data_IF_657204790021
#
_entry.id   IF_657204790021
#
_cell.length_a   1.000
_cell.length_b   1.000
_cell.length_c   1.000
_cell.angle_alpha   90.00
_cell.angle_beta   90.00
_cell.angle_gamma   90.00
#
_symmetry.space_group_name_H-M   'P 1'
#
loop_
_entity.id
_entity.type
_entity.pdbx_description
1 polymer ?
#
# COMPACT_ATOMS: atom_id res chain seq x y z
N UNK A 1 -9.53 42.88 -67.22
CA UNK A 1 -8.57 41.84 -66.59
C UNK A 1 -7.62 41.63 -65.27
N UNK A 2 -8.37 41.22 -64.06
CA UNK A 2 -7.83 41.19 -62.77
C UNK A 2 -7.24 39.51 -62.45
N UNK A 3 -6.09 39.73 -61.83
CA UNK A 3 -5.27 38.73 -61.20
C UNK A 3 -5.83 38.54 -59.64
N UNK A 4 -6.32 37.81 -59.70
CA UNK A 4 -5.97 37.21 -58.07
C UNK A 4 -5.21 36.56 -57.36
N UNK A 5 -4.37 37.21 -56.17
CA UNK A 5 -3.13 36.57 -56.12
C UNK A 5 -3.84 35.32 -54.57
N UNK A 6 -3.58 33.88 -54.84
CA UNK A 6 -4.18 33.03 -54.02
C UNK A 6 -2.88 32.83 -53.01
N UNK A 7 -3.32 33.87 -51.46
CA UNK A 7 -2.19 33.76 -50.99
C UNK A 7 -2.52 31.83 -50.10
N UNK A 8 -1.06 31.44 -49.98
CA UNK A 8 -1.20 30.02 -49.22
C UNK A 8 -0.59 30.47 -47.70
N UNK A 9 -1.60 30.30 -46.58
CA UNK A 9 -1.33 30.11 -45.29
C UNK A 9 -0.91 28.59 -44.76
N UNK A 10 0.69 28.68 -44.92
CA UNK A 10 1.30 27.32 -44.36
C UNK A 10 1.08 27.23 -42.66
N UNK A 11 0.40 26.24 -42.57
CA UNK A 11 0.07 26.08 -40.71
C UNK A 11 0.95 25.19 -40.68
N UNK A 12 1.72 26.25 -39.75
CA UNK A 12 2.93 24.93 -38.99
C UNK A 12 2.33 24.38 -37.35
N UNK A 13 2.52 22.79 -37.21
CA UNK A 13 1.80 22.40 -36.53
C UNK A 13 2.88 22.26 -35.53
N UNK A 14 2.87 22.85 -34.23
CA UNK A 14 3.66 22.87 -33.42
C UNK A 14 3.21 21.53 -32.61
N UNK A 15 4.55 20.28 -33.08
CA UNK A 15 4.08 19.03 -32.43
C UNK A 15 4.76 19.35 -30.92
N UNK A 16 3.85 19.50 -30.00
CA UNK A 16 4.62 19.63 -28.14
C UNK A 16 4.95 18.02 -28.11
N UNK A 17 5.73 17.74 -27.38
CA UNK A 17 6.24 16.73 -27.42
C UNK A 17 5.91 17.01 -25.60
N UNK A 18 5.20 16.28 -25.11
CA UNK A 18 4.97 16.21 -24.23
C UNK A 18 5.60 15.03 -23.28
N UNK A 19 6.25 15.89 -22.74
CA UNK A 19 7.49 14.91 -22.04
C UNK A 19 6.38 13.36 -21.03
N UNK A 20 6.78 12.43 -20.59
CA UNK A 20 6.19 11.59 -19.86
C UNK A 20 6.35 11.98 -18.06
N UNK A 21 5.57 12.17 -17.47
CA UNK A 21 5.55 12.76 -16.15
C UNK A 21 6.64 11.73 -15.56
N UNK A 22 7.21 12.25 -14.93
CA UNK A 22 8.29 11.27 -14.22
C UNK A 22 7.42 10.47 -13.02
N UNK A 23 7.12 9.40 -12.81
CA UNK A 23 6.38 8.88 -11.76
C UNK A 23 7.04 9.24 -10.37
N UNK A 24 6.75 9.61 -9.63
CA UNK A 24 6.75 9.98 -8.20
C UNK A 24 7.43 8.77 -7.07
N UNK A 25 8.61 9.06 -6.56
CA UNK A 25 9.38 8.31 -5.76
C UNK A 25 8.51 7.28 -4.82
N UNK A 26 8.50 6.17 -4.60
CA UNK A 26 7.33 5.51 -3.79
C UNK A 26 8.41 5.46 -2.63
N UNK A 27 7.61 5.81 -1.56
CA UNK A 27 8.15 6.85 -0.41
C UNK A 27 8.69 5.16 0.32
N UNK A 28 9.23 5.44 1.69
CA UNK A 28 10.47 4.32 2.42
C UNK A 28 10.21 4.19 3.79
N UNK A 29 9.99 3.54 3.93
CA UNK A 29 10.17 3.00 5.77
C UNK A 29 11.22 2.32 5.61
N UNK A 30 11.95 2.36 6.91
CA UNK A 30 12.96 1.63 6.86
C UNK A 30 13.16 1.18 8.80
N UNK A 31 14.27 0.67 9.07
CA UNK A 31 14.43 0.07 10.07
C UNK A 31 13.97 1.01 11.58
N UNK A 32 14.15 2.40 11.18
CA UNK A 32 14.24 3.10 12.17
C UNK A 32 12.94 3.68 12.79
N UNK A 33 11.78 3.65 11.32
CA UNK A 33 10.57 3.50 11.39
C UNK A 33 9.79 2.56 11.68
N UNK A 34 10.26 1.37 12.77
CA UNK A 34 9.81 0.77 13.17
C UNK A 34 8.69 0.91 14.31
N UNK A 35 7.47 -0.05 14.87
CA UNK A 35 6.90 -0.18 15.62
C UNK A 35 7.54 -1.23 17.27
N UNK A 36 7.88 -0.39 18.14
CA UNK A 36 8.35 -1.40 19.31
C UNK A 36 7.41 -1.41 20.38
N UNK A 37 7.09 -2.90 20.46
CA UNK A 37 6.11 -2.96 21.41
C UNK A 37 7.93 -3.63 22.81
N UNK A 38 6.79 -4.22 23.94
CA UNK A 38 7.67 -4.58 24.94
C UNK A 38 8.55 -5.98 24.99
N UNK A 39 7.91 -6.80 24.19
CA UNK A 39 8.76 -7.77 23.52
C UNK A 39 9.06 -8.44 22.03
N UNK A 40 10.21 -8.65 21.39
CA UNK A 40 10.58 -8.70 19.83
C UNK A 40 9.24 -9.81 19.81
N UNK A 41 8.80 -9.90 18.16
CA UNK A 41 7.74 -9.88 17.44
C UNK A 41 8.56 -11.22 17.07
N UNK A 42 7.98 -12.91 17.19
CA UNK A 42 8.30 -13.92 16.90
C UNK A 42 7.77 -14.74 15.70
N UNK A 43 6.45 -14.31 15.73
CA UNK A 43 5.46 -14.81 14.96
C UNK A 43 5.31 -13.84 13.79
N UNK A 44 5.47 -14.01 12.77
CA UNK A 44 5.40 -13.56 11.52
C UNK A 44 3.47 -13.47 11.27
N UNK A 45 2.57 -14.54 11.58
CA UNK A 45 1.10 -14.85 10.73
C UNK A 45 0.38 -15.17 12.88
N UNK A 46 -0.44 -14.44 12.54
CA UNK A 46 -1.44 -14.95 14.07
C UNK A 46 -2.63 -15.43 13.35
N UNK A 47 -4.04 -15.70 13.88
CA UNK A 47 -4.90 -15.87 13.61
C UNK A 47 -5.93 -14.44 12.86
N UNK A 48 -6.18 -14.43 11.90
CA UNK A 48 -7.21 -13.34 11.05
C UNK A 48 -5.89 -12.40 9.97
N UNK A 49 -4.67 -12.64 10.70
CA UNK A 49 -3.87 -12.21 9.76
C UNK A 49 -4.11 -12.54 8.07
N UNK A 50 -3.50 -11.48 7.55
CA UNK A 50 -3.30 -12.00 5.56
C UNK A 50 -1.94 -11.95 4.78
N UNK A 51 -1.12 -13.50 5.22
CA UNK A 51 0.05 -13.08 4.74
C UNK A 51 0.38 -13.39 3.05
N UNK A 52 1.40 -12.60 2.66
CA UNK A 52 1.76 -12.59 1.27
C UNK A 52 3.10 -12.30 1.13
N UNK A 53 4.13 -13.72 1.03
CA UNK A 53 5.20 -14.25 1.09
C UNK A 53 5.64 -13.83 2.39
N UNK A 54 6.76 -12.83 2.34
CA UNK A 54 7.69 -12.55 3.59
C UNK A 54 6.84 -11.69 4.44
N UNK A 55 5.73 -11.33 4.42
CA UNK A 55 4.79 -9.87 4.84
C UNK A 55 3.80 -10.96 5.38
N UNK A 56 2.92 -10.10 6.45
CA UNK A 56 1.72 -10.29 7.18
C UNK A 56 0.91 -9.06 7.47
N UNK A 57 0.07 -8.88 7.36
CA UNK A 57 -0.81 -7.32 7.02
C UNK A 57 -2.04 -8.31 8.58
N UNK A 58 -1.62 -7.40 9.98
CA UNK A 58 -2.35 -7.89 11.17
C UNK A 58 -3.73 -7.17 11.29
N UNK A 59 -4.25 -8.43 11.09
CA UNK A 59 -6.35 -8.95 11.22
C UNK A 59 -6.47 -8.06 10.16
N UNK A 60 -5.75 -8.40 8.82
CA UNK A 60 -6.87 -7.92 7.29
C UNK A 60 -7.84 -8.99 7.01
N UNK A 61 -7.50 -10.22 7.34
CA UNK A 61 -8.84 -11.59 7.03
C UNK A 61 -9.90 -10.60 8.03
N UNK A 62 -9.91 -10.09 9.11
CA UNK A 62 -11.46 -9.58 9.88
C UNK A 62 -11.82 -8.52 9.45
N UNK A 63 -11.52 -7.75 8.30
CA UNK A 63 -12.23 -6.40 7.83
C UNK A 63 -13.26 -7.17 6.44
N UNK A 64 -13.05 -8.43 6.24
CA UNK A 64 -13.76 -8.51 4.94
C UNK A 64 -15.05 -8.34 5.36
N UNK A 65 -15.47 -8.86 6.21
CA UNK A 65 -17.07 -8.41 6.94
C UNK A 65 -17.00 -6.92 7.42
N UNK A 66 -18.66 -6.52 6.73
CA UNK A 66 -18.66 -5.16 6.55
C UNK A 66 -18.77 -4.71 8.24
N UNK A 67 -19.38 -5.43 9.65
CA UNK A 67 -19.04 -5.67 10.70
C UNK A 67 -17.88 -5.24 11.10
N UNK A 68 -16.90 -5.89 10.83
CA UNK A 68 -15.55 -5.62 11.07
C UNK A 68 -14.85 -4.41 10.49
N UNK A 69 -15.40 -4.39 9.32
CA UNK A 69 -14.96 -3.01 8.84
C UNK A 69 -15.62 -1.45 9.93
N UNK A 70 -16.72 -1.84 9.67
CA UNK A 70 -17.14 -0.58 11.12
C UNK A 70 -16.62 -0.69 12.13
N UNK A 71 -16.40 -1.81 12.83
CA UNK A 71 -15.68 -1.89 14.12
C UNK A 71 -13.87 -1.66 14.16
N UNK A 72 -13.27 -1.68 13.16
CA UNK A 72 -11.86 -1.87 13.10
C UNK A 72 -11.81 -0.14 12.66
N UNK A 73 -12.48 0.04 11.87
CA UNK A 73 -12.64 1.26 10.93
C UNK A 73 -13.16 2.36 11.83
N UNK A 74 -12.06 3.86 11.45
CA UNK A 74 -11.88 5.05 12.11
C UNK A 74 -12.70 6.28 10.63
N UNK A 75 -13.86 6.69 10.75
CA UNK A 75 -14.53 7.00 9.79
C UNK A 75 -13.80 8.43 10.30
N UNK A 76 -12.93 8.97 9.47
CA UNK A 76 -13.08 10.69 9.20
C UNK A 76 -12.50 10.86 7.82
N UNK A 77 -13.27 12.27 7.81
CA UNK A 77 -13.53 13.19 6.77
C UNK A 77 -13.47 12.86 5.52
N UNK A 78 -14.78 11.67 5.45
CA UNK A 78 -15.60 10.65 4.60
C UNK A 78 -14.92 9.50 4.51
N UNK A 79 -13.59 9.35 4.74
CA UNK A 79 -12.84 8.06 4.69
C UNK A 79 -13.12 6.88 6.05
N UNK A 80 -12.24 5.92 5.79
CA UNK A 80 -12.23 5.05 6.52
C UNK A 80 -10.61 4.10 6.63
N UNK A 81 -10.17 4.66 7.62
CA UNK A 81 -8.75 4.69 8.14
C UNK A 81 -8.93 3.26 8.84
N UNK A 82 -7.99 2.29 8.11
CA UNK A 82 -7.67 0.97 9.62
C UNK A 82 -6.20 0.67 9.96
N UNK A 83 -6.16 1.09 11.11
CA UNK A 83 -5.14 0.56 11.92
C UNK A 83 -4.67 -0.74 11.71
N UNK A 84 -3.78 -1.64 10.47
CA UNK A 84 -3.29 -2.64 10.35
C UNK A 84 -2.13 -2.31 10.06
N UNK A 85 -1.10 -2.59 11.37
CA UNK A 85 0.58 -2.56 11.12
C UNK A 85 0.81 -3.78 10.28
N UNK A 86 2.02 -3.84 9.53
CA UNK A 86 2.69 -4.37 8.54
C UNK A 86 3.39 -5.08 8.95
N UNK A 87 3.54 -6.63 9.34
CA UNK A 87 4.72 -7.73 9.92
C UNK A 87 5.95 -7.69 8.37
N UNK A 88 7.20 -7.86 9.02
CA UNK A 88 8.10 -7.58 7.88
C UNK A 88 9.08 -8.64 8.39
N UNK A 89 9.52 -10.10 7.46
CA UNK A 89 10.84 -10.80 8.04
C UNK A 89 12.27 -10.41 8.15
N UNK A 90 12.73 -10.51 9.15
CA UNK A 90 14.03 -9.46 9.42
C UNK A 90 14.88 -9.82 7.84
N UNK A 91 16.11 -8.52 8.12
CA UNK A 91 16.45 -8.84 6.99
C UNK A 91 16.02 -7.98 5.19
N UNK A 92 14.54 -8.13 5.07
CA UNK A 92 13.96 -8.22 4.09
C UNK A 92 13.79 -7.11 3.19
N UNK A 93 13.63 -6.20 1.87
CA UNK A 93 13.52 -5.43 1.93
C UNK A 93 11.89 -5.51 0.64
N UNK A 94 10.96 -5.17 1.06
CA UNK A 94 9.65 -5.50 -0.23
C UNK A 94 9.07 -4.32 -0.43
N UNK A 95 8.22 -4.13 -1.12
CA UNK A 95 7.25 -3.20 -1.62
C UNK A 95 6.19 -3.52 -1.83
N UNK A 96 4.95 -2.92 -0.55
CA UNK A 96 4.02 -3.38 -0.90
C UNK A 96 3.04 -2.37 -1.53
N UNK A 97 2.33 -2.60 -2.32
CA UNK A 97 1.31 -1.86 -3.25
C UNK A 97 -0.18 -2.12 -3.00
N UNK A 98 -1.09 -1.36 -3.14
CA UNK A 98 -2.74 -1.76 -2.79
C UNK A 98 -3.10 -0.56 -4.51
N UNK A 99 -4.00 -1.55 -5.18
CA UNK A 99 -4.85 -0.95 -6.08
C UNK A 99 -6.28 -1.06 -6.16
N UNK A 100 -7.35 -0.47 -6.07
CA UNK A 100 -8.57 -0.76 -6.07
C UNK A 100 -9.03 -1.47 -7.14
N UNK A 101 -10.59 -2.26 -6.87
CA UNK A 101 -11.57 -2.47 -8.01
C UNK A 101 -11.71 -1.35 -8.23
N UNK A 102 -12.37 -0.68 -9.81
CA UNK A 102 -13.48 0.31 -9.97
C UNK A 102 -12.83 1.60 -9.48
N UNK A 103 -13.54 2.42 -9.33
CA UNK A 103 -14.05 4.03 -9.10
C UNK A 103 -13.35 4.23 -7.95
N UNK A 104 -13.87 3.28 -6.47
CA UNK A 104 -12.94 4.49 -5.30
C UNK A 104 -12.11 3.94 -4.64
N UNK A 105 -11.54 4.86 -4.17
CA UNK A 105 -10.15 4.98 -3.85
C UNK A 105 -9.35 4.08 -2.54
N UNK A 106 -8.42 3.79 -2.73
CA UNK A 106 -7.58 3.09 -1.23
C UNK A 106 -5.90 3.35 -1.79
N UNK A 107 -5.35 3.39 -0.73
CA UNK A 107 -4.44 3.95 0.06
C UNK A 107 -3.77 3.25 0.98
N UNK A 108 -2.51 3.06 1.09
CA UNK A 108 -1.24 2.89 2.37
C UNK A 108 -0.74 3.80 3.22
N UNK A 109 -1.48 3.97 4.03
CA UNK A 109 -1.32 5.28 5.44
C UNK A 109 0.35 4.33 6.17
N UNK A 110 1.30 4.00 5.66
CA UNK A 110 2.32 3.62 6.82
C UNK A 110 3.30 4.58 6.88
N UNK A 111 2.93 6.32 5.91
CA UNK A 111 4.27 7.19 5.58
C UNK A 111 3.80 8.21 6.80
N UNK A 112 4.52 9.01 7.15
CA UNK A 112 4.31 9.80 8.14
C UNK A 112 3.44 11.18 7.48
N UNK A 113 4.26 11.84 6.22
CA UNK A 113 4.41 13.02 5.43
C UNK A 113 2.85 13.11 4.64
N UNK A 114 2.39 11.92 4.91
CA UNK A 114 1.10 11.94 4.02
C UNK A 114 -0.52 12.04 4.55
N UNK A 115 -1.45 12.66 3.87
CA UNK A 115 -2.33 12.75 4.40
C UNK A 115 -3.16 11.31 4.89
N UNK A 116 -3.16 11.32 6.13
CA UNK A 116 -4.31 10.26 6.17
C UNK A 116 -5.64 9.66 5.16
N UNK A 117 -6.39 10.83 4.76
CA UNK A 117 -6.97 10.78 3.88
C UNK A 117 -7.08 10.13 2.70
N UNK A 118 -5.51 10.48 1.86
CA UNK A 118 -5.66 10.06 0.49
C UNK A 118 -4.67 8.69 0.54
N UNK A 119 -3.42 8.57 1.49
CA UNK A 119 -2.53 7.52 1.21
C UNK A 119 -1.97 7.48 0.40
N UNK A 120 -1.01 6.66 0.44
CA UNK A 120 -0.57 6.27 -0.87
C UNK A 120 -0.58 4.58 -1.71
N UNK A 121 -0.35 4.84 -3.12
CA UNK A 121 -0.62 3.47 -3.96
C UNK A 121 0.78 2.65 -3.12
N UNK A 122 1.28 2.88 -3.29
CA UNK A 122 2.94 1.81 -2.81
C UNK A 122 3.43 2.64 -1.58
N UNK A 123 4.12 1.59 -1.01
CA UNK A 123 5.32 1.67 0.35
C UNK A 123 6.83 0.84 0.08
N UNK A 124 7.62 1.48 0.18
CA UNK A 124 9.13 0.54 0.12
C UNK A 124 9.30 0.47 1.74
N UNK A 125 9.17 -0.92 2.51
CA UNK A 125 9.79 -1.28 3.41
C UNK A 125 11.21 -2.27 3.35
N UNK A 126 11.89 -1.69 3.99
CA UNK A 126 13.40 -2.21 4.98
C UNK A 126 13.47 -2.55 6.00
N UNK A 127 13.28 -3.79 6.67
CA UNK A 127 13.20 -4.79 7.61
C UNK A 127 14.14 -4.42 8.18
N UNK A 128 14.50 -4.11 9.62
CA UNK A 128 15.90 -4.50 10.38
C UNK A 128 16.11 -5.71 10.24
N UNK A 129 17.36 -5.91 10.39
CA UNK A 129 18.43 -7.66 10.44
C UNK A 129 17.99 -7.96 12.06
N UNK A 130 17.78 -9.22 11.82
CA UNK A 130 17.67 -9.51 13.71
C UNK A 130 17.92 -9.35 14.43
N UNK A 131 19.04 -9.34 14.47
CA UNK A 131 20.36 -8.74 15.17
C UNK A 131 19.96 -7.44 15.47
N UNK A 132 19.42 -6.46 14.91
CA UNK A 132 19.72 -5.01 14.93
C UNK A 132 19.19 -4.32 16.37
N UNK A 133 19.91 -3.47 17.12
CA UNK A 133 19.52 -3.17 18.28
C UNK A 133 18.74 -2.05 18.38
N UNK A 134 18.05 -2.23 19.51
CA UNK A 134 17.04 -1.07 19.35
C UNK A 134 16.85 -0.43 21.01
N UNK A 135 15.95 0.28 21.39
CA UNK A 135 16.26 1.10 22.70
C UNK A 135 15.42 -0.08 23.42
N UNK A 136 13.96 -0.18 22.99
CA UNK A 136 13.06 -1.75 23.53
C UNK A 136 13.99 -3.22 23.51
N UNK A 137 15.21 -3.25 23.00
CA UNK A 137 15.31 -4.72 22.74
C UNK A 137 17.14 -4.52 22.24
N UNK A 138 17.61 -4.68 23.09
CA UNK A 138 19.06 -3.90 23.25
C UNK A 138 20.13 -5.25 22.40
N UNK A 139 19.40 -6.43 22.53
CA UNK A 139 20.26 -7.91 22.21
C UNK A 139 19.17 -8.17 20.59
N UNK A 140 18.45 -7.28 20.48
CA UNK A 140 18.46 -7.31 18.93
C UNK A 140 16.43 -6.94 18.69
N UNK A 141 15.89 -6.69 17.60
CA UNK A 141 14.45 -6.23 17.30
C UNK A 141 13.93 -8.21 17.32
N UNK A 142 14.60 -9.37 16.64
CA UNK A 142 14.41 -10.58 16.40
C UNK A 142 14.24 -10.59 14.99
N UNK A 143 13.11 -11.59 14.76
CA UNK A 143 13.05 -12.23 13.30
C UNK A 143 12.03 -11.22 12.35
N UNK A 144 10.90 -10.82 13.05
CA UNK A 144 10.03 -9.83 12.79
C UNK A 144 10.45 -8.31 13.11
N UNK A 145 9.87 -7.53 11.87
CA UNK A 145 10.33 -6.28 12.00
C UNK A 145 8.65 -5.58 12.16
N UNK A 146 8.17 -4.63 12.73
CA UNK A 146 6.59 -4.58 12.55
C UNK A 146 6.77 -2.62 12.20
N UNK A 147 5.88 -2.30 11.08
CA UNK A 147 5.78 -1.06 10.79
C UNK A 147 4.17 -0.56 11.22
N UNK A 148 4.15 0.37 11.81
CA UNK A 148 2.74 1.24 12.66
C UNK A 148 2.24 1.73 11.00
N UNK A 149 0.98 1.72 10.18
CA UNK A 149 0.11 2.07 10.00
C UNK A 149 -0.84 1.14 9.46
N UNK A 150 -1.69 1.39 7.98
CA UNK A 150 -2.37 0.91 7.91
C UNK A 150 -3.09 1.07 6.24
N UNK A 151 -4.53 1.23 6.11
CA UNK A 151 -5.14 1.24 4.94
C UNK A 151 -5.81 2.75 5.12
N UNK A 152 -6.18 3.84 4.04
CA UNK A 152 -7.38 4.70 3.75
C UNK A 152 -8.27 3.94 2.62
N UNK A 153 -9.53 4.37 2.89
CA UNK A 153 -10.19 3.60 1.65
C UNK A 153 -11.75 4.54 1.82
N UNK A 154 -11.91 5.07 0.26
CA UNK A 154 -13.15 6.42 -0.01
C UNK A 154 -14.28 5.27 1.02
N UNK A 155 -14.52 4.52 0.88
CA UNK A 155 -15.70 3.20 0.85
C UNK A 155 -15.87 1.83 1.32
N UNK A 156 -16.54 0.68 1.41
CA UNK A 156 -16.08 -0.38 1.55
C UNK A 156 -15.94 -0.95 -0.26
N UNK A 157 -14.77 -1.85 -0.03
CA UNK A 157 -14.01 -2.37 -1.83
C UNK A 157 -13.46 -3.64 -1.33
N UNK A 158 -13.34 -3.76 -3.09
CA UNK A 158 -12.01 -4.88 -3.56
C UNK A 158 -11.16 -3.98 -3.31
N UNK A 159 -9.85 -4.54 -3.06
CA UNK A 159 -8.61 -3.97 -4.01
C UNK A 159 -7.65 -5.53 -4.31
N UNK A 160 -6.40 -5.18 -4.96
CA UNK A 160 -5.40 -6.01 -5.51
C UNK A 160 -4.17 -5.69 -4.54
N UNK A 161 -4.03 -6.44 -3.51
CA UNK A 161 -2.72 -6.04 -3.00
C UNK A 161 -1.51 -6.89 -3.58
N UNK A 162 -0.39 -6.00 -3.55
CA UNK A 162 0.87 -6.89 -4.33
C UNK A 162 2.11 -6.46 -3.46
N UNK A 163 2.71 -7.73 -3.11
CA UNK A 163 4.21 -7.59 -2.66
C UNK A 163 5.33 -8.33 -3.53
N UNK A 164 6.04 -7.22 -3.41
CA UNK A 164 7.31 -7.07 -4.88
C UNK A 164 8.83 -7.60 -3.20
N UNK A 165 9.66 -8.72 -3.23
CA UNK A 165 10.47 -9.10 -2.71
C UNK A 165 11.58 -8.52 -3.74
N UNK A 166 12.58 -7.47 -3.42
CA UNK A 166 13.89 -7.35 -3.97
C UNK A 166 14.78 -8.74 -4.31
N UNK A 167 14.97 -8.75 -5.06
CA UNK A 167 15.81 -10.11 -5.63
C UNK A 167 15.42 -10.85 -5.61
N UNK A 168 13.99 -11.45 -5.60
CA UNK A 168 12.88 -12.08 -6.60
C UNK A 168 12.12 -11.66 -7.85
N UNK A 169 12.06 -12.43 -8.40
CA UNK A 169 11.00 -12.09 -9.50
C UNK A 169 9.56 -12.49 -9.41
N UNK A 170 9.20 -13.33 -8.24
CA UNK A 170 7.65 -13.57 -8.13
C UNK A 170 7.22 -12.06 -7.59
N UNK A 171 6.05 -11.52 -7.83
CA UNK A 171 5.13 -10.82 -7.53
C UNK A 171 3.97 -11.17 -6.60
N UNK A 172 3.96 -11.56 -4.88
CA UNK A 172 2.80 -11.86 -4.33
C UNK A 172 1.26 -10.94 -4.80
N UNK A 173 0.29 -11.80 -5.06
CA UNK A 173 -0.32 -11.13 -5.51
C UNK A 173 -1.52 -11.65 -4.64
N UNK A 174 -2.53 -11.20 -3.72
CA UNK A 174 -4.11 -11.54 -3.59
C UNK A 174 -4.80 -9.98 -3.49
N UNK A 175 -6.41 -10.66 -4.07
CA UNK A 175 -7.79 -10.14 -3.72
C UNK A 175 -8.12 -9.33 -2.68
N UNK A 176 -8.52 -8.82 -2.07
CA UNK A 176 -8.60 -8.41 -0.52
C UNK A 176 -10.10 -7.43 -0.42
N UNK A 177 -10.59 -7.57 0.52
CA UNK A 177 -11.99 -7.69 0.54
C UNK A 177 -12.40 -6.48 2.02
N UNK A 178 -12.99 -5.28 1.82
CA UNK A 178 -12.65 -4.33 2.69
C UNK A 178 -14.11 -3.77 2.81
N UNK A 179 -15.28 -4.90 3.71
CA UNK A 179 -16.31 -4.58 4.11
C UNK A 179 -17.21 -4.99 3.08
N UNK A 180 -16.69 -5.66 1.97
CA UNK A 180 -17.79 -6.71 0.92
C UNK A 180 -17.63 -7.87 1.22
N UNK A 181 -17.50 -8.57 2.52
CA UNK A 181 -17.98 -10.19 2.62
C UNK A 181 -16.66 -10.93 1.84
N UNK A 182 -16.86 -11.96 2.07
CA UNK A 182 -15.90 -13.03 1.55
C UNK A 182 -15.66 -12.68 -0.32
N UNK A 183 -14.34 -13.44 -0.37
CA UNK A 183 -13.40 -12.19 -1.62
C UNK A 183 -14.23 -13.17 -2.74
N UNK A 184 -14.95 -14.80 -2.61
CA UNK A 184 -15.17 -15.58 -3.50
C UNK A 184 -16.34 -15.17 -3.73
N UNK A 185 -17.62 -14.31 -3.07
CA UNK A 185 -18.92 -13.84 -3.37
C UNK A 185 -19.04 -12.26 -3.93
N UNK A 186 -17.87 -11.44 -3.75
CA UNK A 186 -18.65 -9.91 -3.81
C UNK A 186 -17.14 -9.09 -4.70
N UNK A 187 -15.62 -10.13 -4.68
CA UNK A 187 -14.54 -9.59 -5.08
C UNK A 187 -14.31 -9.91 -6.78
N UNK A 188 -14.70 -11.12 -7.32
CA UNK A 188 -14.55 -12.03 -8.54
C UNK A 188 -15.38 -11.40 -9.01
N UNK A 189 -16.63 -10.62 -9.10
CA UNK A 189 -17.62 -10.39 -9.90
C UNK A 189 -17.48 -8.92 -10.46
N UNK A 190 -16.46 -7.88 -9.72
CA UNK A 190 -15.95 -6.78 -10.62
C UNK A 190 -14.62 -7.05 -11.46
#
# INVERSE_FOLDING_TARGET
>A
MRRELLGLIAFAGLLGWVAPAAAAPVPKRDCQSRGEGPQPVRSLVRPGDLQLGPVAFTGLKRVAEPRNLERFGDRRDGRILLKMPLKVRAGRVVTVSVRPLGSAAAGLTFVEDVPLDTGVPAVKFVACDKDEPSFAHPGGVGPITVFPGGFTLSEPQCAVLRVRVRGHRFVYTRLVSFGMGQVSGNCDKL
#
